data_IF_954897283418
#
_entry.id   IF_954897283418
#
_cell.length_a   1.000
_cell.length_b   1.000
_cell.length_c   1.000
_cell.angle_alpha   90.00
_cell.angle_beta   90.00
_cell.angle_gamma   90.00
#
_symmetry.space_group_name_H-M   'P 1'
#
loop_
_entity.id
_entity.type
_entity.pdbx_description
1 polymer ?
#
# COMPACT_ATOMS: atom_id res chain seq x y z
N UNK A 1 22.40 21.21 -2.98
CA UNK A 1 21.29 20.99 -2.25
C UNK A 1 20.09 21.87 -3.06
N UNK A 2 19.43 21.68 -4.05
CA UNK A 2 18.31 22.56 -3.44
C UNK A 2 17.44 22.15 -2.54
N UNK A 3 16.75 23.55 -2.14
CA UNK A 3 16.02 23.53 -0.43
C UNK A 3 14.89 22.06 -0.83
N UNK A 4 14.57 20.88 0.25
CA UNK A 4 13.64 20.56 0.29
C UNK A 4 11.83 21.50 0.46
N UNK A 5 11.15 21.39 -0.44
CA UNK A 5 9.95 22.11 -0.38
C UNK A 5 9.28 21.43 0.85
N UNK A 6 8.91 22.40 1.48
CA UNK A 6 7.53 21.23 2.71
C UNK A 6 6.42 21.30 1.74
N UNK A 7 6.36 20.09 2.01
CA UNK A 7 5.14 19.60 1.46
C UNK A 7 3.41 20.93 2.06
N UNK A 8 3.08 21.01 1.10
CA UNK A 8 2.05 22.16 1.53
C UNK A 8 1.01 20.99 2.76
N UNK A 9 0.43 21.48 3.46
CA UNK A 9 -0.56 21.58 4.39
C UNK A 9 -1.92 20.74 3.75
N UNK A 10 -2.04 19.62 3.13
CA UNK A 10 -3.18 19.14 2.29
C UNK A 10 -4.43 19.61 2.74
N UNK A 11 -5.34 20.24 2.45
CA UNK A 11 -6.53 20.90 2.86
C UNK A 11 -7.20 19.45 4.29
N UNK A 12 -7.32 20.17 5.07
CA UNK A 12 -8.12 19.56 6.40
C UNK A 12 -8.93 18.11 5.87
N UNK A 13 -8.68 16.89 6.87
CA UNK A 13 -10.03 16.13 6.20
C UNK A 13 -10.89 16.78 6.65
N UNK A 14 -12.19 16.99 6.13
CA UNK A 14 -13.15 17.37 6.72
C UNK A 14 -13.23 16.00 7.32
N UNK A 15 -13.81 16.55 8.68
CA UNK A 15 -14.05 16.07 9.54
C UNK A 15 -14.70 14.17 9.54
N UNK A 16 -14.31 13.28 9.98
CA UNK A 16 -14.98 11.89 9.67
C UNK A 16 -16.29 11.61 9.88
N UNK A 17 -17.09 11.92 9.07
CA UNK A 17 -18.74 12.45 9.44
C UNK A 17 -19.10 10.97 9.05
N UNK A 18 -20.03 10.56 10.37
CA UNK A 18 -20.99 9.10 10.41
C UNK A 18 -21.51 9.72 9.31
N UNK A 19 -23.02 8.53 9.14
CA UNK A 19 -24.00 8.98 8.12
C UNK A 19 -24.90 9.73 8.91
N UNK A 20 -24.84 10.01 10.62
CA UNK A 20 -26.06 10.89 11.39
C UNK A 20 -25.45 11.83 11.23
N UNK A 21 -23.65 12.31 11.11
CA UNK A 21 -23.19 13.64 11.10
C UNK A 21 -22.95 13.76 12.18
N UNK A 22 -22.54 12.77 13.31
CA UNK A 22 -21.70 12.18 14.15
C UNK A 22 -20.58 12.01 14.39
N UNK A 23 -19.50 13.08 14.78
CA UNK A 23 -17.92 12.57 14.40
C UNK A 23 -17.72 11.36 14.74
N UNK A 24 -17.00 10.65 14.72
CA UNK A 24 -16.29 9.35 14.28
C UNK A 24 -15.21 9.86 16.28
N UNK A 25 -15.18 8.69 16.96
CA UNK A 25 -14.60 9.14 17.97
C UNK A 25 -12.86 9.11 18.12
N UNK A 26 -12.10 9.95 19.17
CA UNK A 26 -11.16 10.09 18.76
C UNK A 26 -10.86 9.06 19.48
N UNK A 27 -9.31 8.12 18.81
CA UNK A 27 -8.72 6.66 19.66
C UNK A 27 -8.15 7.44 21.34
N UNK A 28 -8.58 6.16 22.06
CA UNK A 28 -8.48 6.77 23.29
C UNK A 28 -6.83 6.54 23.97
N UNK A 29 -6.73 6.99 24.82
CA UNK A 29 -5.09 6.71 25.77
C UNK A 29 -5.65 6.05 26.78
N UNK A 30 -5.81 4.86 26.94
CA UNK A 30 -6.05 3.73 27.99
C UNK A 30 -5.31 4.00 29.35
N UNK A 31 -5.53 4.37 30.66
CA UNK A 31 -4.73 3.98 32.13
C UNK A 31 -3.80 3.55 31.53
N UNK A 32 -2.75 3.96 32.50
CA UNK A 32 -1.40 3.23 32.61
C UNK A 32 -1.66 1.90 33.40
N UNK A 33 -2.17 2.05 34.68
CA UNK A 33 -2.60 0.69 35.33
C UNK A 33 -3.02 -0.31 34.58
N UNK A 34 -4.01 0.17 34.32
CA UNK A 34 -4.70 -0.95 33.15
C UNK A 34 -3.81 -1.55 31.93
N UNK A 35 -2.73 -0.50 31.02
CA UNK A 35 -1.88 -1.34 30.18
C UNK A 35 -0.79 -2.22 30.95
N UNK A 36 -0.40 -1.56 31.88
CA UNK A 36 0.78 -2.47 33.27
C UNK A 36 0.53 -3.66 33.49
N UNK A 37 -1.02 -3.80 33.94
CA UNK A 37 -1.37 -4.80 34.20
C UNK A 37 -1.57 -5.70 33.50
N UNK A 38 -2.35 -5.31 31.91
CA UNK A 38 -2.31 -6.32 31.24
C UNK A 38 -0.93 -7.02 30.59
N UNK A 39 0.18 -6.21 30.30
CA UNK A 39 1.35 -6.34 29.72
C UNK A 39 2.05 -7.82 30.82
N UNK A 40 1.86 -7.32 32.09
CA UNK A 40 2.49 -8.48 32.85
C UNK A 40 1.31 -9.69 32.78
N UNK A 41 0.32 -9.77 32.72
CA UNK A 41 -0.54 -11.06 32.51
C UNK A 41 -0.46 -11.39 30.92
N UNK A 42 0.00 -10.78 30.03
CA UNK A 42 0.29 -11.54 28.55
C UNK A 42 1.81 -11.95 28.69
N UNK A 43 2.50 -11.65 29.52
CA UNK A 43 3.94 -12.03 29.45
C UNK A 43 4.08 -13.10 30.39
N UNK A 44 3.72 -13.66 31.30
CA UNK A 44 3.21 -14.48 32.29
C UNK A 44 3.60 -15.81 31.44
N UNK A 45 2.60 -16.31 30.59
CA UNK A 45 3.14 -17.24 29.48
C UNK A 45 4.49 -17.37 28.81
N UNK A 46 4.86 -16.35 28.68
CA UNK A 46 6.16 -16.48 27.38
C UNK A 46 7.09 -16.73 27.87
N UNK A 47 7.73 -15.94 29.30
CA UNK A 47 8.91 -15.52 29.83
C UNK A 47 9.27 -16.45 31.06
N UNK A 48 10.12 -16.81 31.68
CA UNK A 48 10.43 -17.48 32.71
C UNK A 48 9.91 -16.79 34.20
N UNK A 49 9.59 -17.71 35.02
CA UNK A 49 9.64 -16.81 36.65
C UNK A 49 10.59 -15.87 37.29
N UNK A 50 11.85 -15.97 36.84
CA UNK A 50 12.76 -14.76 37.15
C UNK A 50 12.81 -13.97 36.14
N UNK A 51 12.59 -14.47 34.87
CA UNK A 51 12.44 -12.63 34.10
C UNK A 51 10.99 -12.13 34.51
N UNK A 52 9.89 -12.67 34.77
CA UNK A 52 8.39 -12.48 35.08
C UNK A 52 8.89 -11.24 35.97
N UNK A 53 9.00 -11.96 37.64
CA UNK A 53 9.67 -11.17 38.71
C UNK A 53 10.58 -10.15 38.59
N UNK A 54 11.50 -9.54 37.87
CA UNK A 54 12.31 -8.65 37.40
C UNK A 54 11.33 -8.61 36.74
N UNK A 55 10.93 -8.02 35.54
CA UNK A 55 9.61 -7.03 35.14
C UNK A 55 8.49 -6.47 35.83
N UNK A 56 7.92 -7.38 36.79
CA UNK A 56 7.25 -7.21 38.07
C UNK A 56 7.95 -5.37 38.31
N UNK A 57 9.20 -5.73 38.88
CA UNK A 57 9.81 -4.55 39.45
C UNK A 57 10.04 -3.39 38.96
N UNK A 58 10.22 -3.61 37.48
CA UNK A 58 10.34 -2.66 36.93
C UNK A 58 9.11 -1.64 36.05
N UNK A 59 8.14 -3.01 35.88
CA UNK A 59 6.94 -2.32 36.28
C UNK A 59 6.58 -1.46 37.50
N UNK A 60 6.69 -1.86 38.63
CA UNK A 60 6.46 -1.00 39.94
C UNK A 60 7.29 0.01 39.72
N UNK A 61 8.51 0.07 39.70
CA UNK A 61 9.08 1.70 38.96
C UNK A 61 8.66 2.76 38.55
N UNK A 62 8.54 1.83 36.76
CA UNK A 62 7.49 2.63 36.12
C UNK A 62 6.86 3.72 36.68
N UNK A 63 5.79 2.78 37.59
CA UNK A 63 4.23 3.28 38.00
C UNK A 63 4.33 3.90 39.50
N UNK A 64 5.24 4.19 40.33
CA UNK A 64 5.29 4.64 41.64
C UNK A 64 4.78 5.99 40.95
N UNK A 65 4.17 6.52 42.16
CA UNK A 65 3.33 8.14 42.18
C UNK A 65 4.66 9.04 41.81
N UNK A 66 4.33 10.06 40.89
CA UNK A 66 5.25 11.29 40.19
C UNK A 66 6.44 10.14 39.58
N UNK A 67 6.33 8.71 39.00
CA UNK A 67 7.54 8.30 38.57
C UNK A 67 7.12 8.83 37.10
N UNK A 68 8.39 8.25 36.33
CA UNK A 68 8.51 7.89 34.50
C UNK A 68 6.86 8.08 34.10
N UNK A 69 6.57 6.99 34.46
CA UNK A 69 5.05 6.64 33.64
C UNK A 69 3.90 7.36 33.95
N UNK A 70 4.14 7.99 34.86
CA UNK A 70 2.87 9.28 34.96
C UNK A 70 3.25 10.52 33.95
N UNK A 71 4.72 10.72 34.04
CA UNK A 71 4.67 11.84 33.46
C UNK A 71 4.82 11.65 31.29
N UNK A 72 5.01 10.32 31.39
CA UNK A 72 4.82 9.83 30.09
C UNK A 72 3.46 9.91 28.86
N UNK A 73 2.52 9.29 30.60
CA UNK A 73 0.91 8.96 30.26
C UNK A 73 0.44 10.43 30.14
N UNK A 74 1.07 11.45 30.75
CA UNK A 74 0.46 13.19 30.86
C UNK A 74 0.65 13.69 30.11
N UNK A 75 1.65 13.56 28.99
CA UNK A 75 2.44 13.99 27.66
C UNK A 75 1.56 13.18 26.82
N UNK A 76 1.22 11.51 26.45
CA UNK A 76 0.47 11.31 25.90
C UNK A 76 -0.63 11.69 25.66
N UNK A 77 -1.73 11.38 26.52
CA UNK A 77 -3.00 11.88 27.03
C UNK A 77 -3.54 13.57 26.27
N UNK A 78 -2.19 14.38 26.82
CA UNK A 78 -1.66 16.04 26.28
C UNK A 78 -1.96 16.11 24.61
N UNK A 79 -1.26 14.82 24.12
CA UNK A 79 -1.31 14.61 22.67
C UNK A 79 -2.90 14.08 21.87
N UNK A 80 -3.19 12.98 23.06
CA UNK A 80 -4.52 12.58 22.26
C UNK A 80 -5.45 13.81 22.46
N UNK A 81 -5.32 14.56 23.16
CA UNK A 81 -6.66 16.04 23.61
C UNK A 81 -6.29 16.85 21.74
N UNK A 82 -4.83 17.08 21.49
CA UNK A 82 -4.33 17.76 20.39
C UNK A 82 -4.12 17.60 18.99
N UNK A 83 -4.41 16.18 18.66
CA UNK A 83 -4.14 15.35 17.44
C UNK A 83 -6.08 14.61 17.38
N UNK A 84 -6.24 14.72 16.18
CA UNK A 84 -7.08 13.74 15.98
C UNK A 84 -7.20 12.02 16.04
N UNK A 85 -5.65 11.37 15.94
CA UNK A 85 -5.45 10.46 16.36
C UNK A 85 -4.17 10.21 16.67
N UNK A 86 -3.60 9.85 18.06
CA UNK A 86 -2.38 10.51 18.52
C UNK A 86 -1.08 9.42 17.99
N UNK A 87 -1.86 8.16 17.78
CA UNK A 87 -0.70 7.08 17.40
C UNK A 87 -0.43 6.92 15.95
N UNK A 88 -1.47 7.78 14.46
CA UNK A 88 -1.50 7.62 13.88
C UNK A 88 0.34 8.06 12.90
N UNK A 89 0.71 8.85 13.14
CA UNK A 89 1.66 9.28 12.41
C UNK A 89 2.80 8.09 12.59
N UNK A 90 2.86 7.84 14.28
CA UNK A 90 3.96 6.84 14.73
C UNK A 90 4.06 5.71 14.39
N UNK A 91 2.77 5.19 14.20
CA UNK A 91 2.12 3.63 13.86
C UNK A 91 3.19 3.37 12.27
N UNK A 92 2.31 4.67 11.54
CA UNK A 92 2.90 4.44 9.81
C UNK A 92 4.04 4.78 9.76
N UNK A 93 5.05 5.82 10.66
CA UNK A 93 6.29 5.87 10.05
C UNK A 93 7.05 4.33 11.04
N UNK A 94 7.09 4.09 12.48
CA UNK A 94 7.95 2.85 12.89
C UNK A 94 6.93 1.82 12.20
N UNK A 95 6.22 1.32 11.82
CA UNK A 95 5.77 0.07 11.59
C UNK A 95 5.52 -0.52 10.00
N UNK A 96 5.76 0.72 9.34
CA UNK A 96 6.04 1.22 7.74
C UNK A 96 7.38 1.68 7.35
N UNK A 97 7.25 2.88 7.47
CA UNK A 97 7.76 3.66 6.63
C UNK A 97 10.14 3.74 7.22
N UNK A 98 10.03 3.84 8.03
CA UNK A 98 11.60 3.33 8.80
C UNK A 98 11.84 2.42 9.01
N UNK A 99 10.79 0.59 8.45
CA UNK A 99 11.55 -0.74 8.05
C UNK A 99 12.11 -0.38 6.98
N UNK A 100 12.98 -1.41 7.08
CA UNK A 100 14.07 -1.08 5.85
C UNK A 100 14.02 -2.46 5.09
N UNK A 101 13.17 -3.32 5.84
CA UNK A 101 13.30 -4.81 4.99
C UNK A 101 12.40 -4.73 3.35
N UNK A 102 12.85 -5.90 2.83
CA UNK A 102 12.05 -5.61 0.70
C UNK A 102 10.53 -5.47 1.49
N UNK A 103 9.84 -4.99 0.36
CA UNK A 103 8.24 -5.01 1.12
C UNK A 103 7.99 -6.46 0.22
N UNK A 104 8.23 -6.61 -0.42
CA UNK A 104 7.74 -7.65 -1.65
C UNK A 104 8.26 -9.38 0.20
N UNK A 105 7.16 -10.10 0.24
CA UNK A 105 7.34 -11.28 1.50
C UNK A 105 7.34 -10.64 3.11
N UNK A 106 7.86 -9.31 3.09
CA UNK A 106 8.27 -9.08 4.76
C UNK A 106 7.24 -7.83 5.38
N UNK A 107 6.47 -7.07 4.42
CA UNK A 107 5.59 -5.96 4.41
C UNK A 107 4.17 -6.17 3.50
N UNK A 108 4.29 -6.28 2.02
CA UNK A 108 3.31 -6.23 1.23
C UNK A 108 2.61 -7.59 1.56
N UNK A 109 1.41 -7.61 1.53
CA UNK A 109 0.51 -8.84 1.56
C UNK A 109 -0.05 -8.90 0.27
N UNK A 110 -0.08 -10.81 -0.16
CA UNK A 110 -0.33 -11.62 -1.45
C UNK A 110 -1.88 -11.47 -0.97
N UNK A 111 -2.74 -11.39 -2.30
CA UNK A 111 -4.03 -11.83 -2.03
C UNK A 111 -4.37 -12.89 -3.45
N UNK A 112 -4.83 -14.28 -3.50
CA UNK A 112 -4.71 -15.09 -3.95
C UNK A 112 -6.50 -15.49 -4.48
N UNK A 113 -6.68 -14.69 -6.16
CA UNK A 113 -8.11 -14.68 -6.18
C UNK A 113 -8.51 -16.29 -6.43
N UNK A 114 -10.01 -16.58 -6.76
CA UNK A 114 -11.02 -17.89 -7.22
C UNK A 114 -9.68 -17.59 -8.69
N UNK A 115 -9.04 -18.81 -9.24
CA UNK A 115 -8.85 -19.19 -10.42
C UNK A 115 -9.71 -19.31 -11.32
N UNK A 116 -9.17 -18.45 -12.53
CA UNK A 116 -10.01 -18.02 -14.25
C UNK A 116 -9.73 -19.30 -14.74
N UNK A 117 -10.66 -19.62 -15.87
CA UNK A 117 -10.86 -20.34 -17.03
C UNK A 117 -10.47 -20.01 -18.29
N UNK A 118 -10.00 -18.98 -18.69
CA UNK A 118 -9.60 -18.44 -19.67
C UNK A 118 -8.54 -19.57 -20.33
N UNK A 119 -8.55 -19.98 -22.03
CA UNK A 119 -7.72 -20.74 -22.15
C UNK A 119 -6.48 -19.95 -23.23
N UNK A 120 -6.92 -18.88 -23.00
CA UNK A 120 -5.87 -18.48 -24.59
C UNK A 120 -5.15 -16.81 -23.94
N UNK A 121 -5.00 -16.17 -24.49
CA UNK A 121 -4.44 -14.76 -24.43
C UNK A 121 -5.46 -13.79 -24.41
N UNK A 122 -6.30 -13.88 -24.97
CA UNK A 122 -7.90 -13.11 -25.73
C UNK A 122 -8.31 -13.28 -24.41
N UNK A 123 -8.48 -14.59 -23.53
CA UNK A 123 -9.49 -14.53 -22.70
C UNK A 123 -8.74 -13.93 -21.44
N UNK A 124 -7.30 -14.18 -21.17
CA UNK A 124 -6.97 -13.12 -20.44
C UNK A 124 -6.94 -11.95 -20.27
N UNK A 125 -6.83 -11.03 -21.55
CA UNK A 125 -7.07 -9.77 -21.59
C UNK A 125 -8.30 -9.57 -21.54
N UNK A 126 -9.43 -10.04 -21.79
CA UNK A 126 -10.83 -9.83 -21.35
C UNK A 126 -10.67 -10.04 -20.17
N UNK A 127 -10.48 -10.74 -19.25
CA UNK A 127 -10.81 -10.93 -17.82
C UNK A 127 -9.95 -9.39 -17.36
N UNK A 128 -8.74 -9.67 -17.70
CA UNK A 128 -8.08 -8.03 -17.44
C UNK A 128 -9.09 -6.74 -17.29
N UNK A 129 -9.62 -6.77 -18.54
CA UNK A 129 -10.48 -5.42 -19.17
C UNK A 129 -11.63 -5.45 -18.15
N UNK A 130 -11.92 -6.53 -17.77
CA UNK A 130 -13.11 -6.60 -17.08
C UNK A 130 -12.90 -5.83 -15.39
N UNK A 131 -11.99 -6.93 -14.58
CA UNK A 131 -11.20 -6.35 -13.52
C UNK A 131 -10.81 -4.41 -13.81
N UNK A 132 -10.08 -4.29 -14.58
CA UNK A 132 -9.87 -2.85 -14.62
C UNK A 132 -11.45 -2.30 -14.44
N UNK A 133 -12.24 -2.71 -15.31
CA UNK A 133 -13.36 -1.54 -14.94
C UNK A 133 -14.18 -2.02 -14.10
N UNK A 134 -14.36 -2.98 -13.40
CA UNK A 134 -14.93 -2.98 -11.92
C UNK A 134 -13.78 -2.25 -10.79
N UNK A 135 -12.87 -2.09 -10.97
CA UNK A 135 -11.54 -1.31 -10.02
C UNK A 135 -12.26 0.46 -10.21
N UNK A 136 -12.43 0.28 -11.72
CA UNK A 136 -12.60 1.85 -11.80
C UNK A 136 -14.04 2.37 -11.47
N UNK A 137 -15.41 1.24 -11.54
CA UNK A 137 -16.54 1.34 -10.70
C UNK A 137 -16.02 1.83 -9.16
N UNK A 138 -15.55 1.20 -8.72
CA UNK A 138 -15.50 1.02 -7.05
C UNK A 138 -14.60 2.37 -7.14
N UNK A 139 -13.17 3.03 -7.62
CA UNK A 139 -13.08 4.30 -7.69
C UNK A 139 -14.10 5.28 -7.87
N UNK A 140 -14.83 5.41 -8.45
CA UNK A 140 -16.21 6.24 -8.83
C UNK A 140 -16.92 6.43 -7.80
N UNK A 141 -17.01 5.24 -6.93
CA UNK A 141 -17.80 5.22 -5.47
C UNK A 141 -17.08 6.07 -4.64
N UNK A 142 -15.92 6.14 -4.72
CA UNK A 142 -14.81 6.94 -3.77
C UNK A 142 -14.80 8.53 -4.26
N UNK A 143 -14.64 8.47 -5.61
CA UNK A 143 -14.94 9.91 -6.00
C UNK A 143 -15.63 10.56 -5.74
N UNK A 144 -16.78 9.90 -6.34
CA UNK A 144 -18.03 10.85 -5.25
C UNK A 144 -18.57 10.61 -4.13
N UNK A 145 -18.20 10.33 -3.28
CA UNK A 145 -17.64 10.08 -1.90
C UNK A 145 -19.29 8.95 -1.93
N UNK A 146 -19.81 8.22 -2.45
CA UNK A 146 -20.93 7.38 -2.38
C UNK A 146 -20.55 5.74 -1.89
N UNK A 147 -18.90 5.59 -1.50
CA UNK A 147 -18.98 4.32 -0.88
C UNK A 147 -19.39 4.08 0.54
N UNK A 148 -20.50 3.19 0.51
CA UNK A 148 -21.55 3.02 2.26
C UNK A 148 -20.64 2.51 2.88
N UNK A 149 -20.98 3.17 4.25
CA UNK A 149 -19.88 3.10 5.34
C UNK A 149 -20.43 1.81 5.60
N UNK A 150 -19.22 0.88 6.59
CA UNK A 150 -19.17 0.39 7.36
C UNK A 150 -19.40 0.48 8.57
N UNK A 151 -20.15 -0.60 9.12
CA UNK A 151 -20.44 -1.05 10.46
C UNK A 151 -19.55 -2.33 11.01
N UNK A 152 -19.30 -2.03 12.76
CA UNK A 152 -18.78 -3.31 13.50
C UNK A 152 -19.39 -3.10 15.21
N UNK A 153 -20.70 -3.84 15.40
CA UNK A 153 -21.28 -4.11 16.24
C UNK A 153 -22.13 -2.42 16.38
N UNK A 154 -22.70 -2.25 15.30
CA UNK A 154 -23.90 -0.84 15.44
C UNK A 154 -22.74 0.19 15.53
N UNK A 155 -21.64 0.28 15.17
CA UNK A 155 -20.65 1.41 15.38
C UNK A 155 -19.74 1.72 14.17
N UNK A 156 -20.38 3.28 13.11
CA UNK A 156 -19.16 3.43 12.17
C UNK A 156 -17.90 3.28 12.38
N UNK A 157 -17.72 2.77 11.19
CA UNK A 157 -16.09 2.77 11.00
C UNK A 157 -15.43 3.96 10.17
N UNK A 158 -14.27 4.13 10.58
CA UNK A 158 -13.59 5.09 9.53
C UNK A 158 -13.02 4.73 8.17
N UNK A 159 -13.44 5.56 6.95
CA UNK A 159 -13.37 5.23 5.65
C UNK A 159 -12.32 5.28 5.30
N UNK A 160 -11.32 6.25 5.88
CA UNK A 160 -10.38 6.98 5.56
C UNK A 160 -9.25 6.65 4.68
N UNK A 161 -8.79 5.23 5.13
CA UNK A 161 -8.17 3.60 4.35
C UNK A 161 -8.36 4.28 2.94
N UNK A 162 -10.08 3.80 2.74
CA UNK A 162 -10.15 3.73 1.12
C UNK A 162 -9.29 4.68 0.17
N UNK A 163 -9.71 5.85 0.72
CA UNK A 163 -8.81 7.08 -0.22
C UNK A 163 -7.60 6.96 -0.58
N UNK A 164 -7.01 6.46 0.46
CA UNK A 164 -5.36 6.28 0.52
C UNK A 164 -4.98 4.78 -0.28
N UNK A 165 -5.84 4.20 -1.21
CA UNK A 165 -5.46 3.18 -1.93
C UNK A 165 -5.06 3.26 -3.58
N UNK A 166 -5.88 4.02 -4.05
CA UNK A 166 -6.11 4.68 -5.31
C UNK A 166 -4.71 5.70 -5.70
N UNK A 167 -4.08 6.02 -6.71
CA UNK A 167 -3.22 7.00 -7.05
C UNK A 167 -2.42 7.23 -6.21
N UNK A 168 -1.90 6.02 -4.86
CA UNK A 168 -0.45 6.21 -4.42
C UNK A 168 0.60 5.23 -4.54
N UNK A 169 1.41 5.80 -3.86
CA UNK A 169 2.90 5.21 -4.16
C UNK A 169 3.83 5.20 -3.18
N UNK A 170 4.26 4.11 -2.67
CA UNK A 170 5.68 4.62 -1.98
C UNK A 170 6.53 4.43 -2.44
N UNK A 171 7.03 5.75 -1.73
CA UNK A 171 9.16 6.74 -2.52
C UNK A 171 9.66 5.91 -1.58
N UNK A 172 10.56 5.18 -1.82
CA UNK A 172 12.08 4.93 -1.25
C UNK A 172 12.83 6.05 -0.54
N UNK A 173 12.71 6.48 0.62
CA UNK A 173 14.15 7.51 1.02
C UNK A 173 15.25 7.07 1.70
N UNK A 174 16.65 7.87 1.80
CA UNK A 174 17.81 7.45 2.39
C UNK A 174 17.79 6.48 3.81
N UNK A 175 16.69 7.31 4.38
CA UNK A 175 16.85 7.18 6.71
C UNK A 175 15.34 6.89 6.34
N UNK A 176 13.98 7.22 5.92
CA UNK A 176 12.80 6.52 5.96
C UNK A 176 12.09 6.70 4.35
N UNK A 177 11.25 6.06 4.27
CA UNK A 177 10.19 5.80 3.12
C UNK A 177 9.35 7.08 3.29
N UNK A 178 8.63 7.56 2.19
CA UNK A 178 7.33 8.50 2.24
C UNK A 178 6.34 8.03 1.31
N UNK A 179 4.78 8.03 1.57
CA UNK A 179 3.77 7.66 0.83
C UNK A 179 3.43 9.58 -0.08
N UNK A 180 2.95 9.08 -1.28
CA UNK A 180 2.68 10.08 -1.68
C UNK A 180 1.11 9.48 -2.86
N UNK A 181 0.48 10.67 -2.81
CA UNK A 181 -1.27 10.30 -3.23
C UNK A 181 -1.45 11.26 -3.84
N UNK A 182 -2.07 11.26 -5.17
CA UNK A 182 -2.07 12.25 -5.98
C UNK A 182 -4.17 12.19 -6.62
N UNK A 183 -4.76 11.35 -5.63
CA UNK A 183 -6.22 11.20 -5.74
C UNK A 183 -6.89 12.54 -5.81
N UNK A 184 -6.37 13.46 -4.85
CA UNK A 184 -7.24 14.77 -4.42
C UNK A 184 -6.53 15.36 -4.58
N UNK A 185 -5.71 15.58 -5.81
CA UNK A 185 -4.98 16.87 -6.52
C UNK A 185 -5.88 17.86 -7.92
N UNK A 186 -5.76 18.63 -7.86
CA UNK A 186 -6.54 19.67 -8.35
C UNK A 186 -6.71 18.90 -10.29
N UNK A 187 -5.66 18.34 -10.66
CA UNK A 187 -5.49 17.24 -12.06
C UNK A 187 -5.02 15.87 -11.44
N UNK A 188 -6.25 15.07 -11.34
CA UNK A 188 -5.61 13.71 -10.33
C UNK A 188 -5.58 13.23 -12.00
N UNK A 189 -5.16 11.69 -11.57
CA UNK A 189 -4.24 10.94 -12.32
C UNK A 189 -5.82 10.03 -12.99
N UNK A 190 -5.40 10.22 -14.36
CA UNK A 190 -6.80 9.34 -15.30
C UNK A 190 -6.21 7.99 -16.06
N UNK A 191 -4.90 7.86 -15.60
CA UNK A 191 -4.34 6.45 -16.37
C UNK A 191 -4.04 5.71 -15.30
N UNK A 192 -3.76 3.95 -15.74
CA UNK A 192 -3.36 2.90 -14.66
C UNK A 192 -1.82 2.52 -15.30
N UNK A 193 -0.99 1.84 -14.72
CA UNK A 193 0.22 1.25 -15.11
C UNK A 193 0.00 -0.50 -15.62
N UNK A 194 0.45 -0.84 -16.98
CA UNK A 194 -0.22 -2.34 -17.39
C UNK A 194 1.56 -2.35 -17.39
N UNK A 195 2.01 -3.69 -16.83
CA UNK A 195 3.08 -4.23 -16.77
C UNK A 195 3.12 -5.56 -17.42
N UNK A 196 3.87 -5.97 -18.51
CA UNK A 196 3.86 -7.26 -19.24
C UNK A 196 5.35 -7.42 -20.10
N UNK A 197 5.35 -8.60 -19.59
CA UNK A 197 6.87 -8.48 -20.15
C UNK A 197 8.20 -7.53 -19.62
N UNK A 198 7.81 -7.07 -18.28
CA UNK A 198 8.43 -6.03 -17.88
C UNK A 198 8.89 -4.69 -18.05
N UNK A 199 7.78 -4.35 -19.42
CA UNK A 199 7.69 -3.28 -20.08
C UNK A 199 6.85 -2.60 -19.36
N UNK A 200 6.64 -1.46 -18.91
CA UNK A 200 5.94 -0.89 -18.15
C UNK A 200 4.66 0.17 -19.05
N UNK A 201 3.79 0.59 -19.48
CA UNK A 201 3.04 0.47 -20.09
C UNK A 201 2.01 1.97 -19.55
N UNK A 202 2.42 2.96 -20.17
CA UNK A 202 0.62 4.09 -19.86
C UNK A 202 -0.91 3.46 -20.30
N UNK A 203 -1.90 3.54 -19.31
CA UNK A 203 -3.14 3.15 -20.08
C UNK A 203 -4.23 4.39 -19.56
N UNK A 204 -4.16 5.59 -20.00
CA UNK A 204 -5.33 6.16 -20.04
C UNK A 204 -7.11 5.37 -20.23
N UNK A 205 -7.53 5.53 -19.05
CA UNK A 205 -8.51 4.66 -18.52
C UNK A 205 -10.17 5.87 -18.72
N UNK A 206 -9.92 6.74 -19.32
CA UNK A 206 -10.54 7.85 -19.36
C UNK A 206 -10.84 9.03 -20.14
N UNK A 207 -11.88 9.15 -21.04
CA UNK A 207 -11.95 9.81 -22.00
C UNK A 207 -11.86 11.01 -21.72
N UNK A 208 -11.37 11.64 -23.14
CA UNK A 208 -11.42 13.63 -22.96
C UNK A 208 -12.32 14.04 -22.13
N UNK A 209 -13.50 13.62 -22.58
CA UNK A 209 -14.91 14.16 -21.24
C UNK A 209 -14.85 13.86 -20.19
N UNK A 210 -14.37 12.93 -19.81
CA UNK A 210 -14.31 12.14 -18.43
C UNK A 210 -15.01 11.18 -18.00
N UNK A 211 -15.41 10.60 -19.18
CA UNK A 211 -16.18 9.06 -18.95
C UNK A 211 -15.18 8.20 -18.93
N UNK A 212 -15.36 6.95 -18.29
CA UNK A 212 -14.34 5.68 -18.29
C UNK A 212 -14.83 4.64 -19.03
N UNK A 213 -13.50 4.69 -19.78
CA UNK A 213 -13.13 3.25 -20.76
C UNK A 213 -14.07 2.36 -20.67
N UNK A 214 -15.05 2.07 -21.70
CA UNK A 214 -15.88 0.56 -21.46
C UNK A 214 -14.57 -0.52 -22.06
N UNK A 215 -15.30 -2.32 -21.43
CA UNK A 215 -14.47 -3.07 -21.33
C UNK A 215 -13.72 -3.29 -22.45
N UNK A 216 -14.72 -3.37 -24.15
CA UNK A 216 -14.36 -3.32 -25.04
C UNK A 216 -12.80 -2.98 -25.55
N UNK A 217 -13.41 -1.29 -25.35
CA UNK A 217 -12.25 -0.27 -25.45
C UNK A 217 -10.80 -0.74 -24.79
N UNK A 218 -11.10 -0.97 -23.38
CA UNK A 218 -9.56 -1.42 -22.91
C UNK A 218 -9.24 -2.62 -22.78
N UNK A 219 -9.95 -3.38 -23.44
CA UNK A 219 -9.75 -4.90 -23.72
C UNK A 219 -8.52 -4.61 -25.51
N UNK A 220 -9.35 -3.63 -26.29
CA UNK A 220 -8.20 -2.94 -27.66
C UNK A 220 -7.07 -2.46 -27.38
N UNK A 221 -7.00 -1.49 -25.69
CA UNK A 221 -5.68 -1.36 -25.40
C UNK A 221 -4.83 -1.82 -25.24
N UNK A 222 -5.45 -3.15 -24.02
CA UNK A 222 -4.36 -4.21 -23.77
C UNK A 222 -3.73 -5.34 -24.50
N UNK A 223 -4.99 -5.20 -26.01
CA UNK A 223 -3.76 -6.06 -26.80
C UNK A 223 -3.26 -5.38 -28.08
N UNK A 224 -3.06 -4.21 -27.87
CA UNK A 224 -1.65 -3.28 -28.32
C UNK A 224 -0.92 -3.54 -27.51
N UNK A 225 -1.01 -3.53 -26.37
CA UNK A 225 -0.18 -3.23 -24.95
C UNK A 225 0.91 -4.69 -25.07
N UNK A 226 0.08 -5.73 -25.39
CA UNK A 226 0.36 -7.15 -25.53
C UNK A 226 1.00 -7.53 -26.72
N UNK A 227 0.62 -6.99 -27.71
CA UNK A 227 1.34 -7.03 -29.26
C UNK A 227 2.89 -5.82 -28.97
N UNK A 228 2.84 -5.33 -28.45
CA UNK A 228 3.97 -4.46 -28.58
C UNK A 228 5.09 -4.92 -27.76
N UNK A 229 4.75 -6.02 -26.65
CA UNK A 229 5.79 -6.43 -25.80
C UNK A 229 6.06 -7.48 -25.96
N UNK A 230 5.71 -8.48 -26.89
CA UNK A 230 6.28 -9.91 -27.32
C UNK A 230 7.47 -10.18 -26.87
N UNK A 231 8.23 -10.10 -27.50
CA UNK A 231 9.75 -9.72 -28.00
C UNK A 231 10.70 -9.26 -27.34
N UNK A 232 10.05 -8.69 -26.00
CA UNK A 232 11.28 -7.42 -25.24
C UNK A 232 12.65 -8.09 -24.78
N UNK A 233 13.52 -7.87 -24.88
CA UNK A 233 15.05 -7.95 -24.24
C UNK A 233 15.15 -6.97 -23.35
N UNK A 234 14.04 -6.13 -23.00
CA UNK A 234 14.37 -4.80 -21.57
C UNK A 234 14.46 -6.10 -20.27
N UNK A 235 16.06 -5.11 -19.74
CA UNK A 235 16.05 -5.40 -18.51
C UNK A 235 14.70 -5.17 -17.73
N UNK A 236 14.74 -6.24 -16.46
CA UNK A 236 13.29 -6.31 -15.31
C UNK A 236 13.57 -5.05 -14.30
N UNK A 237 13.15 -3.40 -14.98
CA UNK A 237 13.75 -2.59 -14.15
C UNK A 237 12.79 -2.30 -12.85
N UNK A 238 11.73 -3.38 -12.98
CA UNK A 238 10.41 -3.50 -12.00
C UNK A 238 11.17 -4.13 -10.52
N UNK A 239 12.53 -5.20 -11.30
CA UNK A 239 12.89 -5.75 -9.82
C UNK A 239 13.62 -5.62 -8.41
N UNK A 240 14.05 -4.22 -9.10
CA UNK A 240 14.89 -3.13 -8.42
C UNK A 240 13.89 -2.61 -7.02
N UNK A 241 12.45 -2.51 -7.20
CA UNK A 241 11.56 -2.32 -5.84
C UNK A 241 11.63 -3.51 -5.03
N UNK A 242 12.26 -5.03 -4.97
CA UNK A 242 12.31 -5.80 -4.56
C UNK A 242 13.22 -5.67 -3.49
N UNK A 243 14.00 -4.47 -3.48
CA UNK A 243 15.28 -4.77 -2.74
C UNK A 243 15.13 -4.49 -1.43
N UNK A 244 16.02 -4.04 -0.57
CA UNK A 244 16.27 -3.72 0.55
C UNK A 244 15.78 -2.26 0.76
N UNK A 245 15.15 -1.62 1.41
CA UNK A 245 14.69 -0.05 0.74
C UNK A 245 15.83 1.09 0.85
N UNK A 246 16.86 0.86 1.94
CA UNK A 246 18.30 1.66 1.50
C UNK A 246 18.21 1.28 0.19
N UNK A 247 19.15 0.55 -0.48
CA UNK A 247 19.50 -0.17 -1.94
C UNK A 247 18.52 0.28 -2.60
N UNK A 248 17.36 0.32 -2.10
CA UNK A 248 16.60 0.39 -3.65
C UNK A 248 16.48 2.18 -3.18
N UNK A 249 16.34 2.84 -2.34
CA UNK A 249 16.28 4.23 -2.50
C UNK A 249 17.87 4.86 -2.49
N UNK A 250 18.96 4.73 -2.81
CA UNK A 250 19.88 4.31 -3.53
C UNK A 250 20.22 4.29 -5.25
N UNK A 251 19.34 3.29 -5.48
CA UNK A 251 18.87 2.71 -6.68
C UNK A 251 18.25 3.61 -7.52
N UNK A 252 17.08 4.14 -7.08
CA UNK A 252 16.24 5.12 -7.41
C UNK A 252 16.77 6.51 -7.96
N UNK A 253 17.84 7.23 -6.98
CA UNK A 253 18.38 8.65 -6.78
C UNK A 253 19.23 8.24 -7.85
N UNK A 254 19.92 6.90 -8.53
CA UNK A 254 20.78 6.83 -9.57
C UNK A 254 19.78 6.70 -11.06
N UNK A 255 19.13 6.00 -10.79
CA UNK A 255 17.77 5.49 -11.85
C UNK A 255 17.30 7.21 -12.42
N UNK A 256 16.92 7.92 -11.70
CA UNK A 256 16.04 8.92 -11.37
C UNK A 256 16.93 10.13 -12.17
N UNK A 257 18.28 9.96 -12.61
CA UNK A 257 18.99 11.25 -13.11
C UNK A 257 18.95 10.95 -14.41
N UNK A 258 18.57 10.12 -15.47
CA UNK A 258 17.96 9.81 -16.60
C UNK A 258 16.40 10.54 -16.89
N UNK A 259 16.66 11.63 -17.61
CA UNK A 259 14.78 12.18 -17.97
C UNK A 259 14.19 11.35 -17.96
N UNK A 260 14.28 10.24 -19.20
CA UNK A 260 13.26 9.49 -19.68
C UNK A 260 12.83 8.18 -18.30
N UNK A 261 13.72 7.98 -17.76
CA UNK A 261 13.88 7.32 -16.61
C UNK A 261 13.04 7.61 -15.39
N UNK A 262 13.05 9.38 -15.14
CA UNK A 262 12.62 10.17 -14.10
C UNK A 262 11.15 10.24 -14.78
N UNK A 263 10.95 10.40 -15.96
CA UNK A 263 9.06 10.50 -16.13
C UNK A 263 8.62 9.12 -16.10
N UNK A 264 9.26 8.51 -16.68
CA UNK A 264 8.69 6.75 -16.68
C UNK A 264 7.83 6.66 -15.31
N UNK A 265 9.00 6.92 -14.08
CA UNK A 265 8.82 6.86 -12.83
C UNK A 265 7.62 7.24 -12.20
N UNK A 266 7.88 8.92 -13.02
CA UNK A 266 6.70 9.57 -12.14
C UNK A 266 5.36 9.00 -12.93
N UNK A 267 5.37 8.58 -13.72
CA UNK A 267 3.88 8.07 -14.07
C UNK A 267 3.43 6.61 -13.50
N UNK A 268 4.46 5.91 -13.36
CA UNK A 268 4.17 4.63 -12.70
C UNK A 268 3.59 4.84 -11.34
N UNK A 269 4.28 5.95 -10.93
CA UNK A 269 4.04 6.60 -9.62
C UNK A 269 2.55 7.41 -9.35
N UNK A 270 2.07 8.02 -10.10
CA UNK A 270 0.92 8.60 -10.42
C UNK A 270 0.23 7.73 -10.91
N UNK A 271 0.08 6.88 -11.35
CA UNK A 271 -1.10 5.65 -11.87
C UNK A 271 -2.47 5.51 -11.32
N UNK A 272 -3.24 5.10 -11.26
CA UNK A 272 -4.51 4.95 -10.17
C UNK A 272 -4.24 3.76 -9.55
N UNK A 273 -3.97 2.58 -10.32
CA UNK A 273 -3.26 1.56 -10.12
C UNK A 273 -2.39 0.63 -11.04
N UNK A 274 -1.58 -0.56 -10.61
CA UNK A 274 -0.82 -1.44 -12.08
C UNK A 274 -1.89 -2.64 -11.81
N UNK A 275 -1.76 -2.83 -13.23
CA UNK A 275 -2.39 -4.30 -13.55
C UNK A 275 -0.71 -5.06 -14.35
N UNK A 276 -0.74 -5.94 -13.67
CA UNK A 276 0.34 -7.39 -14.22
C UNK A 276 0.09 -8.12 -14.94
N UNK A 277 0.13 -8.32 -16.28
CA UNK A 277 -0.18 -9.16 -17.23
C UNK A 277 1.06 -10.63 -17.20
N UNK A 278 0.70 -11.23 -16.08
CA UNK A 278 2.08 -12.29 -16.24
C UNK A 278 2.37 -13.69 -16.98
N UNK A 279 3.28 -14.14 -17.07
CA UNK A 279 3.40 -15.15 -18.13
C UNK A 279 3.58 -16.81 -17.64
N UNK A 280 3.09 -17.96 -17.73
CA UNK A 280 3.28 -19.04 -17.06
C UNK A 280 3.86 -19.43 -16.20
N UNK A 281 3.73 -19.66 -15.40
CA UNK A 281 4.54 -20.13 -14.01
C UNK A 281 5.32 -21.40 -14.58
N UNK A 282 6.43 -21.85 -14.66
CA UNK A 282 7.07 -23.22 -14.69
C UNK A 282 6.40 -24.13 -13.70
N UNK A 283 5.91 -25.04 -13.99
CA UNK A 283 4.83 -26.18 -12.90
C UNK A 283 6.00 -27.31 -13.29
N UNK A 284 6.48 -28.25 -12.65
CA UNK A 284 7.17 -29.53 -12.77
C UNK A 284 6.29 -30.33 -12.32
N UNK A 285 5.21 -30.45 -12.16
CA UNK A 285 4.08 -31.30 -11.99
C UNK A 285 2.54 -30.32 -13.07
N UNK A 286 2.03 -31.31 -13.17
CA UNK A 286 0.85 -31.24 -13.86
C UNK A 286 -0.42 -30.17 -13.43
N UNK A 287 0.19 -30.08 -12.26
CA UNK A 287 -1.21 -29.36 -10.94
C UNK A 287 -0.61 -28.25 -10.40
N UNK A 288 -1.07 -26.89 -10.72
CA UNK A 288 -0.31 -25.66 -10.18
C UNK A 288 -0.75 -25.79 -8.94
N UNK A 289 0.09 -25.71 -7.74
CA UNK A 289 -0.56 -25.20 -5.93
C UNK A 289 -0.92 -24.57 -5.98
N UNK A 290 -1.76 -24.22 -4.99
CA UNK A 290 -2.16 -23.14 -4.26
C UNK A 290 -0.82 -22.76 -3.57
N UNK A 291 0.00 -23.02 -3.16
CA UNK A 291 1.44 -22.40 -2.94
C UNK A 291 2.50 -21.72 -3.92
N UNK A 292 2.31 -22.12 -5.28
CA UNK A 292 2.94 -21.69 -6.53
C UNK A 292 2.19 -20.38 -6.51
N UNK A 293 0.86 -20.27 -6.42
CA UNK A 293 -0.14 -19.19 -6.77
C UNK A 293 0.14 -17.99 -5.93
N UNK A 294 1.06 -18.71 -4.72
CA UNK A 294 0.52 -17.61 -3.63
C UNK A 294 1.95 -16.64 -3.49
N UNK A 295 3.47 -18.04 -4.07
CA UNK A 295 4.60 -17.27 -4.52
C UNK A 295 4.13 -15.98 -5.85
N UNK A 296 3.80 -16.42 -6.77
CA UNK A 296 3.25 -15.76 -7.50
C UNK A 296 3.17 -14.43 -7.67
N UNK A 297 1.83 -14.33 -6.51
CA UNK A 297 1.15 -13.03 -5.83
C UNK A 297 1.98 -12.67 -4.70
N UNK A 298 2.66 -13.00 -3.97
CA UNK A 298 3.03 -12.54 -3.32
C UNK A 298 4.62 -11.92 -3.48
N UNK A 299 5.43 -12.57 -4.39
CA UNK A 299 7.16 -11.96 -5.38
C UNK A 299 7.38 -12.14 -6.39
N UNK A 300 6.35 -12.97 -6.94
CA UNK A 300 6.10 -12.77 -8.54
C UNK A 300 7.26 -14.62 -8.96
N UNK A 301 8.07 -15.40 -7.63
CA UNK A 301 7.85 -16.56 -8.43
C UNK A 301 9.53 -16.63 -8.97
N UNK A 302 10.45 -15.31 -8.88
CA UNK A 302 11.60 -15.23 -9.16
C UNK A 302 12.42 -13.83 -10.18
N UNK A 303 13.07 -13.78 -10.21
CA UNK A 303 14.50 -13.13 -11.76
C UNK A 303 13.85 -13.50 -12.72
N UNK A 304 14.02 -14.98 -13.36
CA UNK A 304 13.68 -15.81 -14.06
C UNK A 304 12.32 -15.82 -14.36
N UNK A 305 11.24 -15.57 -14.03
CA UNK A 305 9.82 -15.49 -14.00
C UNK A 305 9.20 -14.06 -13.84
N UNK A 306 7.96 -13.72 -12.63
CA UNK A 306 6.95 -12.70 -12.97
C UNK A 306 7.99 -11.63 -12.03
N UNK A 307 8.64 -11.57 -11.10
CA UNK A 307 9.17 -10.68 -10.46
C UNK A 307 9.75 -9.34 -11.16
N UNK A 308 10.22 -9.28 -11.85
CA UNK A 308 10.84 -8.18 -12.73
C UNK A 308 9.39 -7.41 -13.43
N UNK A 309 8.17 -8.14 -13.45
CA UNK A 309 6.65 -7.74 -13.96
C UNK A 309 5.73 -6.97 -12.74
N UNK A 310 6.86 -6.77 -11.82
CA UNK A 310 6.05 -5.53 -10.18
C UNK A 310 6.60 -4.60 -10.30
N UNK A 311 6.06 -4.10 -9.96
CA UNK A 311 6.57 -1.95 -9.22
C UNK A 311 6.27 -2.39 -7.85
N UNK A 312 6.48 -3.11 -7.06
CA UNK A 312 6.26 -3.35 -5.38
C UNK A 312 5.98 -1.98 -4.50
N UNK A 313 6.51 -0.73 -4.89
CA UNK A 313 6.26 0.31 -4.30
C UNK A 313 4.90 0.81 -4.46
N UNK A 314 3.93 0.35 -6.06
CA UNK A 314 2.49 0.68 -6.11
C UNK A 314 1.97 -0.17 -5.26
N UNK A 315 0.74 0.81 -4.78
CA UNK A 315 -0.07 0.77 -3.30
C UNK A 315 -1.49 -0.45 -3.97
N UNK A 316 -1.62 -0.45 -5.30
CA UNK A 316 -2.56 -1.89 -5.87
C UNK A 316 -1.86 -2.35 -7.09
N UNK A 317 -1.51 -3.33 -7.22
CA UNK A 317 -1.06 -4.05 -8.23
C UNK A 317 -1.83 -5.20 -8.57
#
# INVERSE_FOLDING_TARGET
LPPCCPLPPGPDPSPSTSTDGSSLPRLPVPPLKQTLERYLRVLEPLVTPEELEYTRKLVAELARPGGLGEVLQSRLERKGRKTENWLLDWWVNTAYLECRTPLAVYSSPGVVMPRQNFRDTQGQLKFAAKLISGVLDFKQMLDTNNLPHGHFHGKPLCMNQYYQIFSSCRIPGPRRDTIVNYSRQNNPPTHITVAHNYTFFKLDVYHPNGEILTPGEIYQQLEKIWNSSIKTTKEPIGILTAEQRHRWGLGLNILLKDKLNKESSRVIQKSIFAVCLDGPMRCESNELSMSQMAAQILHGGGSKANTGNRWFDKTLQ
#
